data_IF_957173252081
#
_entry.id   IF_957173252081
#
_cell.length_a   1.000
_cell.length_b   1.000
_cell.length_c   1.000
_cell.angle_alpha   90.00
_cell.angle_beta   90.00
_cell.angle_gamma   90.00
#
_symmetry.space_group_name_H-M   'P 1'
#
loop_
_entity.id
_entity.type
_entity.pdbx_description
1 polymer ?
#
# COMPACT_ATOMS: atom_id res chain seq x y z
N UNK A 1 3.88 -3.17 -0.14
CA UNK A 1 2.96 -2.86 -0.49
C UNK A 1 2.51 -3.28 -1.69
N UNK A 2 2.99 -4.44 -2.69
CA UNK A 2 2.74 -4.55 -4.20
C UNK A 2 1.63 -5.79 -4.33
N UNK A 3 0.98 -6.11 -3.10
CA UNK A 3 0.49 -7.94 -3.50
C UNK A 3 -0.98 -6.68 -3.81
N UNK A 4 -1.27 -8.19 -4.67
CA UNK A 4 -2.59 -7.81 -5.53
C UNK A 4 -3.90 -7.93 -4.27
N UNK A 5 -4.90 -7.51 -4.59
CA UNK A 5 -5.76 -8.08 -3.91
C UNK A 5 -6.30 -9.59 -4.17
N UNK A 6 -6.82 -10.40 -3.04
CA UNK A 6 -7.62 -11.51 -3.84
C UNK A 6 -9.15 -11.48 -4.25
N UNK A 7 -9.22 -11.54 -5.45
CA UNK A 7 -11.01 -12.02 -5.80
C UNK A 7 -10.98 -13.18 -6.32
N UNK A 8 -10.17 -14.25 -6.07
CA UNK A 8 -10.69 -15.74 -6.36
C UNK A 8 -12.28 -16.02 -6.33
N UNK A 9 -12.83 -15.96 -4.70
CA UNK A 9 -13.96 -15.96 -4.29
C UNK A 9 -15.25 -15.47 -5.41
N UNK A 10 -14.67 -14.44 -5.82
CA UNK A 10 -15.99 -13.20 -6.66
C UNK A 10 -15.46 -14.38 -7.89
N UNK A 11 -15.13 -14.80 -8.41
CA UNK A 11 -15.27 -15.92 -9.91
C UNK A 11 -15.60 -17.04 -9.94
N UNK A 12 -16.31 -17.51 -8.97
CA UNK A 12 -16.39 -18.41 -8.74
C UNK A 12 -17.80 -18.94 -9.81
N UNK A 13 -18.13 -20.21 -9.60
CA UNK A 13 -19.40 -20.98 -11.09
C UNK A 13 -20.67 -20.45 -10.40
N UNK A 14 -20.46 -20.42 -8.98
CA UNK A 14 -21.84 -19.80 -7.78
C UNK A 14 -21.32 -19.13 -6.64
N UNK A 15 -22.33 -17.83 -6.77
CA UNK A 15 -22.30 -16.72 -5.73
C UNK A 15 -22.88 -16.94 -4.91
N UNK A 16 -22.85 -16.38 -3.62
CA UNK A 16 -23.75 -15.96 -2.91
C UNK A 16 -23.48 -14.69 -2.11
N UNK A 17 -24.83 -14.00 -2.04
CA UNK A 17 -24.82 -12.74 -1.37
C UNK A 17 -25.90 -13.14 -0.87
N UNK A 18 -25.81 -11.65 1.03
CA UNK A 18 -26.92 -12.38 2.14
C UNK A 18 -27.87 -11.53 1.73
N UNK A 19 -27.90 -10.54 1.11
CA UNK A 19 -29.31 -9.96 0.66
C UNK A 19 -29.68 -9.80 -0.75
N UNK A 20 -28.59 -10.33 -1.46
CA UNK A 20 -29.11 -10.51 -3.26
C UNK A 20 -29.54 -12.03 -3.44
N UNK A 21 -29.36 -13.29 -2.45
CA UNK A 21 -29.28 -14.36 -3.10
C UNK A 21 -28.12 -15.48 -3.75
N UNK A 22 -28.70 -16.07 -4.65
CA UNK A 22 -27.95 -17.00 -5.36
C UNK A 22 -27.79 -16.27 -6.72
N UNK A 23 -26.19 -16.21 -7.19
CA UNK A 23 -25.95 -15.96 -8.69
C UNK A 23 -25.13 -16.76 -9.25
N UNK A 24 -25.75 -17.73 -10.29
CA UNK A 24 -25.64 -18.91 -10.98
C UNK A 24 -25.60 -18.86 -12.79
N UNK A 25 -24.14 -19.59 -13.17
CA UNK A 25 -24.35 -19.74 -14.52
C UNK A 25 -25.64 -20.44 -15.23
N UNK A 26 -25.82 -20.47 -16.31
CA UNK A 26 -26.76 -21.05 -17.83
C UNK A 26 -25.70 -21.94 -17.98
N UNK A 27 -26.14 -23.20 -18.13
CA UNK A 27 -25.36 -24.07 -18.79
C UNK A 27 -26.15 -24.31 -20.09
N UNK A 28 -26.14 -24.23 -21.86
CA UNK A 28 -26.69 -24.36 -22.55
C UNK A 28 -26.24 -25.95 -23.33
N UNK A 29 -26.55 -26.56 -22.78
CA UNK A 29 -25.51 -28.20 -23.17
C UNK A 29 -25.31 -28.43 -24.47
N UNK A 30 -26.85 -28.32 -25.46
CA UNK A 30 -27.06 -28.16 -26.79
C UNK A 30 -25.71 -27.39 -27.70
N UNK A 31 -25.91 -25.92 -27.39
CA UNK A 31 -24.83 -24.92 -27.41
C UNK A 31 -23.14 -25.08 -27.05
N UNK A 32 -23.16 -25.99 -25.84
CA UNK A 32 -22.00 -26.11 -25.26
C UNK A 32 -21.23 -24.75 -24.64
N UNK A 33 -22.48 -24.29 -24.25
CA UNK A 33 -21.82 -22.63 -23.85
C UNK A 33 -22.52 -22.36 -22.13
N UNK A 34 -21.75 -21.71 -21.85
CA UNK A 34 -22.06 -21.45 -20.14
C UNK A 34 -22.27 -19.56 -19.81
N UNK A 35 -23.21 -19.44 -19.60
CA UNK A 35 -23.48 -17.81 -20.00
C UNK A 35 -23.67 -16.77 -17.88
N UNK A 36 -22.95 -16.46 -18.09
CA UNK A 36 -23.26 -15.77 -16.69
C UNK A 36 -24.27 -15.03 -16.76
N UNK A 37 -25.56 -15.51 -15.93
CA UNK A 37 -26.85 -14.70 -15.36
C UNK A 37 -26.34 -12.90 -15.16
N UNK A 38 -27.12 -12.33 -15.26
CA UNK A 38 -27.24 -10.84 -14.84
C UNK A 38 -27.27 -10.33 -13.98
N UNK A 39 -27.67 -11.42 -13.10
CA UNK A 39 -28.18 -11.69 -12.25
C UNK A 39 -26.75 -12.20 -10.85
N UNK A 40 -26.03 -12.83 -11.45
CA UNK A 40 -24.54 -13.34 -11.42
C UNK A 40 -23.68 -11.93 -11.21
N UNK A 41 -23.86 -11.38 -12.51
CA UNK A 41 -22.75 -10.16 -12.40
C UNK A 41 -23.14 -9.03 -11.54
N UNK A 42 -24.63 -8.66 -11.23
CA UNK A 42 -24.62 -7.93 -10.18
C UNK A 42 -24.27 -8.20 -8.93
N UNK A 43 -24.16 -9.40 -8.45
CA UNK A 43 -23.58 -10.07 -7.29
C UNK A 43 -22.27 -9.80 -6.78
N UNK A 44 -21.63 -10.45 -8.40
CA UNK A 44 -20.05 -10.26 -8.45
C UNK A 44 -19.54 -8.56 -8.29
N UNK A 45 -20.26 -7.69 -9.12
CA UNK A 45 -19.67 -6.43 -8.46
C UNK A 45 -19.65 -5.70 -7.24
N UNK A 46 -21.19 -6.36 -6.09
CA UNK A 46 -21.56 -6.20 -5.10
C UNK A 46 -20.26 -6.59 -4.19
N UNK A 47 -20.27 -7.89 -4.24
CA UNK A 47 -19.17 -8.56 -3.73
C UNK A 47 -17.44 -7.75 -3.73
N UNK A 48 -17.08 -7.38 -5.15
CA UNK A 48 -16.15 -6.60 -5.87
C UNK A 48 -15.94 -5.27 -4.45
N UNK A 49 -17.11 -4.37 -4.48
CA UNK A 49 -17.23 -3.35 -3.85
C UNK A 49 -17.41 -3.55 -2.29
N UNK A 50 -17.35 -4.43 -1.97
CA UNK A 50 -17.35 -4.40 -0.04
C UNK A 50 -16.11 -5.18 0.32
N UNK A 51 -15.36 -6.28 -0.80
CA UNK A 51 -14.42 -6.54 -0.46
C UNK A 51 -13.32 -5.13 -0.66
N UNK A 52 -13.32 -4.30 -1.38
CA UNK A 52 -12.72 -3.57 -1.46
C UNK A 52 -12.59 -2.22 -0.66
N UNK A 53 -14.09 -2.05 -0.27
CA UNK A 53 -14.26 -1.26 0.90
C UNK A 53 -13.60 -1.74 2.33
N UNK A 54 -14.05 -3.00 2.39
CA UNK A 54 -13.14 -3.36 3.65
C UNK A 54 -11.32 -3.63 3.38
N UNK A 55 -10.91 -3.65 2.02
CA UNK A 55 -9.14 -3.26 1.82
C UNK A 55 -8.86 -2.07 2.05
N UNK A 56 -9.77 -0.74 2.06
CA UNK A 56 -9.77 0.70 2.10
C UNK A 56 -9.87 0.94 3.67
N UNK A 57 -10.59 0.22 4.32
CA UNK A 57 -10.66 0.09 6.18
C UNK A 57 -9.19 -0.23 6.71
N UNK A 58 -8.60 -1.10 6.00
CA UNK A 58 -7.87 -2.10 6.45
C UNK A 58 -6.45 -1.02 5.94
N UNK A 59 -6.59 -0.35 4.85
CA UNK A 59 -5.86 0.65 4.82
C UNK A 59 -5.78 2.18 5.61
N UNK A 60 -7.18 2.45 5.87
CA UNK A 60 -7.11 3.12 6.78
C UNK A 60 -6.42 3.15 7.87
N UNK A 61 -7.16 1.98 8.61
CA UNK A 61 -6.37 1.80 10.33
C UNK A 61 -4.99 2.05 10.20
N UNK A 62 -4.14 1.10 8.86
CA UNK A 62 -2.71 1.44 8.93
C UNK A 62 -2.17 2.54 8.86
N UNK A 63 -2.77 3.63 8.20
CA UNK A 63 -2.57 4.92 7.92
C UNK A 63 -2.42 5.48 9.04
N UNK A 64 -3.28 5.35 10.08
CA UNK A 64 -3.96 6.29 11.33
C UNK A 64 -3.31 5.78 12.51
N UNK A 65 -2.44 4.59 12.32
CA UNK A 65 -1.80 3.81 13.58
C UNK A 65 -0.32 4.65 13.83
N UNK A 66 0.23 5.23 12.87
CA UNK A 66 1.52 5.77 12.88
C UNK A 66 0.98 6.98 13.89
N UNK A 67 2.09 7.16 14.94
CA UNK A 67 2.02 9.24 15.63
C UNK A 67 2.64 9.64 15.21
N UNK A 68 3.85 9.41 14.48
CA UNK A 68 5.19 10.31 14.26
C UNK A 68 5.46 10.02 13.17
N UNK A 69 5.68 9.26 12.43
CA UNK A 69 6.56 9.07 11.28
C UNK A 69 5.36 7.62 10.68
N UNK A 70 5.21 8.35 9.39
CA UNK A 70 4.50 7.01 8.52
C UNK A 70 5.49 6.83 7.60
N UNK A 71 6.06 5.66 6.98
CA UNK A 71 6.87 4.88 5.87
C UNK A 71 5.98 3.77 4.87
N UNK A 72 6.11 4.16 3.73
CA UNK A 72 5.02 3.58 3.09
C UNK A 72 6.01 3.00 1.72
N UNK A 73 6.27 1.92 1.87
CA UNK A 73 7.29 1.43 0.83
C UNK A 73 6.65 -0.26 0.03
N UNK A 74 6.74 0.30 -1.23
CA UNK A 74 6.67 -0.94 -2.52
C UNK A 74 7.10 -1.02 -3.89
N UNK A 75 6.97 -1.89 -4.44
CA UNK A 75 7.42 -2.12 -5.95
C UNK A 75 6.53 -2.07 -7.06
N UNK A 76 6.75 -1.05 -8.08
CA UNK A 76 6.49 -0.83 -9.29
C UNK A 76 7.17 -1.60 -10.30
N UNK A 77 6.88 -2.15 -11.17
CA UNK A 77 7.69 -2.85 -12.06
C UNK A 77 7.44 -1.89 -13.17
N UNK A 78 6.32 -1.09 -13.89
CA UNK A 78 5.98 -0.23 -14.55
C UNK A 78 5.69 1.25 -14.31
N UNK A 79 6.44 1.61 -13.97
CA UNK A 79 6.42 2.98 -13.20
C UNK A 79 5.89 3.96 -14.20
N UNK A 80 6.28 4.24 -15.19
CA UNK A 80 6.00 5.25 -16.34
C UNK A 80 4.31 5.13 -16.83
N UNK A 81 4.08 4.33 -16.92
CA UNK A 81 2.50 3.25 -17.35
C UNK A 81 1.65 3.96 -16.01
N UNK A 82 1.87 3.54 -14.75
CA UNK A 82 1.45 4.04 -13.58
C UNK A 82 1.27 5.54 -13.90
N UNK A 83 2.71 6.50 -13.45
CA UNK A 83 2.48 7.75 -13.49
C UNK A 83 1.92 8.62 -14.66
N UNK A 84 1.49 8.12 -15.52
CA UNK A 84 0.78 8.53 -16.89
C UNK A 84 -0.57 8.05 -16.47
N UNK A 85 -1.34 6.90 -16.41
CA UNK A 85 -2.33 6.60 -15.73
C UNK A 85 -2.97 7.40 -14.35
N UNK A 86 -2.53 7.58 -13.39
CA UNK A 86 -2.61 8.46 -12.18
C UNK A 86 -2.82 9.96 -12.60
N UNK A 87 -1.45 10.67 -13.81
CA UNK A 87 -1.63 11.40 -14.32
C UNK A 87 -3.00 12.75 -14.50
N UNK A 88 -3.93 11.76 -14.83
CA UNK A 88 -5.58 12.18 -15.03
C UNK A 88 -6.36 12.84 -13.63
N UNK A 89 -5.48 12.85 -12.24
CA UNK A 89 -5.90 13.23 -11.01
C UNK A 89 -5.52 14.31 -10.59
N UNK A 90 -4.36 15.24 -11.11
CA UNK A 90 -3.82 16.15 -11.09
C UNK A 90 -4.42 17.57 -11.06
N UNK A 91 -5.25 17.26 -12.00
CA UNK A 91 -6.17 18.50 -11.93
C UNK A 91 -7.46 18.21 -11.56
N UNK A 92 -7.91 17.50 -10.47
CA UNK A 92 -8.96 17.44 -9.79
C UNK A 92 -9.09 17.81 -8.74
N UNK A 93 -10.24 18.90 -8.31
CA UNK A 93 -10.91 19.54 -7.33
C UNK A 93 -11.16 18.60 -6.49
N UNK A 94 -11.91 17.63 -6.61
CA UNK A 94 -13.07 16.76 -5.62
C UNK A 94 -12.05 15.92 -4.89
N UNK A 95 -12.19 16.31 -3.31
CA UNK A 95 -11.88 15.47 -2.15
C UNK A 95 -11.63 14.20 -2.49
N UNK A 96 -12.67 13.63 -2.75
CA UNK A 96 -12.81 11.98 -3.66
C UNK A 96 -12.56 12.07 -4.90
N UNK A 97 -11.68 10.08 -4.20
CA UNK A 97 -11.48 9.55 -6.19
C UNK A 97 -12.93 9.04 -6.63
N UNK A 98 -12.72 9.35 -7.62
CA UNK A 98 -13.69 9.01 -8.72
C UNK A 98 -14.51 7.62 -8.40
N UNK A 99 -15.58 6.84 -8.31
CA UNK A 99 -16.08 5.62 -7.88
C UNK A 99 -15.31 4.31 -9.15
N UNK A 100 -15.06 4.98 -10.61
CA UNK A 100 -14.18 3.98 -10.77
C UNK A 100 -13.19 3.74 -10.42
N UNK A 101 -12.34 4.73 -10.36
CA UNK A 101 -10.75 4.57 -10.32
C UNK A 101 -10.67 3.63 -8.33
N UNK A 102 -11.73 4.19 -7.91
CA UNK A 102 -12.10 2.92 -6.74
C UNK A 102 -11.92 1.64 -6.32
N UNK A 103 -13.43 1.40 -7.60
CA UNK A 103 -13.74 0.38 -8.00
C UNK A 103 -13.09 -0.62 -8.68
N UNK A 104 -11.45 -0.10 -9.60
CA UNK A 104 -10.63 -0.57 -10.05
C UNK A 104 -9.49 -0.87 -9.73
N UNK A 105 -9.65 -0.87 -8.14
CA UNK A 105 -8.34 -0.59 -7.63
C UNK A 105 -7.60 -2.29 -7.42
N UNK A 106 -6.61 -2.35 -7.77
CA UNK A 106 -6.17 -3.74 -7.34
C UNK A 106 -5.32 -4.20 -6.11
N UNK A 107 -4.93 -3.31 -5.80
CA UNK A 107 -3.58 -3.14 -4.93
C UNK A 107 -3.44 -1.72 -3.74
N UNK A 108 -3.14 -1.90 -2.77
CA UNK A 108 -3.37 -0.42 -2.17
C UNK A 108 -2.59 0.59 -3.01
N UNK A 109 -1.59 0.52 -3.73
CA UNK A 109 -0.99 1.48 -4.43
C UNK A 109 -1.93 2.40 -4.99
N UNK A 110 -2.87 1.57 -6.15
CA UNK A 110 -4.33 2.12 -6.61
C UNK A 110 -5.09 2.85 -5.85
N UNK A 111 -4.91 2.75 -4.44
CA UNK A 111 -5.50 3.94 -3.54
C UNK A 111 -4.34 4.92 -3.83
N UNK A 112 -3.29 4.71 -2.94
CA UNK A 112 -2.36 5.85 -2.56
C UNK A 112 -2.00 6.40 -3.63
N UNK A 113 -1.27 6.14 -5.28
CA UNK A 113 -1.20 7.08 -5.98
C UNK A 113 -2.33 8.17 -6.70
N UNK A 114 -2.97 7.95 -6.97
CA UNK A 114 -3.97 8.74 -7.48
C UNK A 114 -4.39 9.43 -6.54
N UNK A 115 -4.54 9.17 -5.61
CA UNK A 115 -4.26 10.65 -4.21
C UNK A 115 -3.39 11.40 -3.96
N UNK A 116 -1.93 10.64 -3.78
CA UNK A 116 -1.05 11.46 -3.89
C UNK A 116 -0.60 12.24 -5.20
N UNK A 117 -1.13 11.80 -6.73
CA UNK A 117 -0.80 12.53 -7.70
C UNK A 117 -1.33 13.80 -7.46
N UNK A 118 -1.82 14.44 -6.99
CA UNK A 118 -2.60 15.96 -6.71
C UNK A 118 -1.67 16.32 -5.62
N UNK A 119 -1.01 16.15 -5.15
CA UNK A 119 0.09 16.59 -3.86
C UNK A 119 1.57 17.38 -5.16
N UNK A 120 1.71 18.46 -4.55
CA UNK A 120 3.10 19.05 -5.43
C UNK A 120 4.46 18.04 -4.84
N UNK A 121 4.86 17.52 -3.70
CA UNK A 121 5.53 16.42 -3.73
C UNK A 121 5.75 15.27 -4.67
N UNK A 122 4.79 15.10 -5.81
CA UNK A 122 4.59 14.15 -7.16
C UNK A 122 5.56 15.31 -8.31
N UNK A 123 5.57 16.21 -8.39
CA UNK A 123 5.98 17.22 -9.53
C UNK A 123 7.19 16.22 -10.20
N UNK A 124 8.04 16.50 -8.82
CA UNK A 124 9.77 16.17 -9.17
C UNK A 124 9.12 14.69 -10.34
N UNK A 125 8.55 13.80 -9.60
CA UNK A 125 9.05 12.62 -10.13
C UNK A 125 8.28 12.66 -11.55
N UNK A 126 7.03 13.07 -12.10
CA UNK A 126 6.21 13.89 -13.06
C UNK A 126 6.97 13.96 -14.12
N UNK A 127 8.05 15.26 -13.98
CA UNK A 127 8.87 15.57 -14.67
C UNK A 127 9.77 14.98 -15.22
N UNK A 128 10.49 14.09 -14.14
CA UNK A 128 11.49 12.88 -14.33
C UNK A 128 10.97 12.27 -15.73
N UNK A 129 9.88 11.57 -15.50
CA UNK A 129 8.91 10.91 -16.90
C UNK A 129 8.37 11.51 -17.99
N UNK A 130 8.48 12.68 -17.79
CA UNK A 130 8.01 13.60 -19.04
C UNK A 130 6.48 13.87 -18.96
N UNK A 131 5.99 13.60 -17.75
CA UNK A 131 4.03 14.08 -17.75
C UNK A 131 4.32 15.64 -17.79
N UNK A 132 3.69 16.17 -18.66
CA UNK A 132 3.20 17.78 -18.84
C UNK A 132 2.89 17.90 -17.24
N UNK A 133 3.49 19.10 -16.73
CA UNK A 133 3.14 19.65 -15.77
C UNK A 133 1.43 20.57 -15.99
N UNK A 134 0.25 19.42 -15.34
CA UNK A 134 -1.22 20.01 -15.77
C UNK A 134 -0.99 20.71 -14.19
N UNK A 135 -1.59 22.13 -14.38
CA UNK A 135 -1.98 22.63 -13.11
C UNK A 135 -2.34 21.89 -12.18
N UNK A 136 -1.38 21.42 -10.89
CA UNK A 136 -1.87 20.94 -9.83
C UNK A 136 -2.61 21.70 -9.30
N UNK A 137 -4.48 21.74 -9.25
CA UNK A 137 -4.66 22.60 -8.13
C UNK A 137 -4.76 21.76 -6.97
N UNK A 138 -3.79 22.74 -6.29
CA UNK A 138 -3.54 21.87 -4.62
C UNK A 138 -4.84 21.61 -4.12
N UNK A 139 -5.28 20.91 -3.75
CA UNK A 139 -6.56 20.29 -2.53
C UNK A 139 -6.11 21.57 -0.83
N UNK A 140 -7.32 22.10 -1.23
CA UNK A 140 -7.30 23.07 0.02
C UNK A 140 -6.97 22.80 1.56
N UNK A 141 -6.79 21.21 1.92
CA UNK A 141 -6.87 20.83 2.53
C UNK A 141 -5.17 20.13 3.17
N UNK A 142 -4.22 21.14 2.87
CA UNK A 142 -3.17 20.66 2.85
C UNK A 142 -1.93 21.24 3.55
N UNK A 143 -1.75 20.82 4.14
CA UNK A 143 -0.50 21.13 5.81
C UNK A 143 0.42 19.90 5.91
N UNK A 144 -0.04 18.74 5.05
CA UNK A 144 0.59 17.27 5.35
C UNK A 144 2.17 17.31 4.60
N UNK A 145 3.33 16.93 5.21
CA UNK A 145 4.26 16.89 4.29
C UNK A 145 4.48 15.64 3.83
N UNK A 146 5.08 15.51 2.62
CA UNK A 146 5.05 14.24 1.65
C UNK A 146 6.38 14.30 1.46
N UNK A 147 7.10 13.14 1.49
CA UNK A 147 8.43 12.95 0.69
C UNK A 147 8.47 11.80 -0.11
N UNK A 148 8.18 11.88 -1.47
CA UNK A 148 8.29 11.12 -2.12
C UNK A 148 9.91 10.82 -2.56
N UNK A 149 10.37 9.57 -2.78
CA UNK A 149 11.39 8.90 -2.96
C UNK A 149 11.09 7.67 -3.71
N UNK A 150 12.18 7.51 -5.02
CA UNK A 150 12.23 6.63 -5.58
C UNK A 150 13.66 6.21 -5.94
N UNK A 151 14.12 4.94 -5.47
CA UNK A 151 15.24 3.50 -5.10
C UNK A 151 14.94 2.86 -6.29
N UNK A 152 15.70 2.90 -7.24
CA UNK A 152 15.96 1.44 -8.27
C UNK A 152 16.96 0.37 -8.10
N UNK A 153 16.56 -0.47 -8.96
CA UNK A 153 17.47 -1.76 -8.11
C UNK A 153 18.38 -1.80 -8.12
N UNK A 154 19.09 -0.68 -9.25
CA UNK A 154 20.70 -0.86 -9.40
C UNK A 154 21.23 -0.32 -7.84
N UNK A 155 20.38 0.78 -7.18
CA UNK A 155 20.78 1.59 -5.98
C UNK A 155 20.68 0.39 -4.12
N UNK A 156 19.43 -0.46 -4.54
CA UNK A 156 19.18 -1.63 -3.71
C UNK A 156 20.56 -2.15 -3.70
N UNK A 157 20.86 -2.65 -4.83
CA UNK A 157 22.30 -3.74 -4.79
C UNK A 157 23.42 -2.98 -4.62
N UNK A 158 23.59 -1.59 -4.62
CA UNK A 158 24.83 -1.22 -4.15
C UNK A 158 24.56 -1.01 -2.76
N UNK A 159 23.09 -0.34 -1.82
CA UNK A 159 23.44 -0.38 -0.62
C UNK A 159 23.37 -1.96 0.12
N UNK A 160 22.97 -3.17 -0.35
CA UNK A 160 23.20 -4.45 0.30
C UNK A 160 24.92 -4.33 0.22
N UNK A 161 25.33 -4.27 -0.53
CA UNK A 161 26.79 -4.15 -0.64
C UNK A 161 27.63 -3.69 0.01
N UNK A 162 26.92 -2.28 0.72
CA UNK A 162 27.25 -1.29 1.87
C UNK A 162 27.01 -2.21 3.34
N UNK A 163 25.92 -2.31 3.05
CA UNK A 163 25.39 -3.15 4.27
C UNK A 163 26.06 -4.96 4.43
N UNK A 164 26.14 -5.26 3.73
CA UNK A 164 27.30 -6.34 4.28
C UNK A 164 28.81 -6.30 4.62
N UNK A 165 28.89 -4.81 4.18
CA UNK A 165 30.25 -4.31 4.72
C UNK A 165 30.05 -4.22 6.25
N UNK A 166 28.86 -3.58 6.73
CA UNK A 166 28.67 -3.02 7.76
C UNK A 166 28.02 -4.46 8.43
N UNK A 167 27.82 -5.18 8.12
CA UNK A 167 27.57 -6.55 8.66
C UNK A 167 28.53 -7.26 8.82
N UNK A 168 29.49 -7.13 8.22
CA UNK A 168 31.29 -8.03 8.47
C UNK A 168 31.39 -6.70 9.77
N UNK A 169 31.06 -5.75 10.06
CA UNK A 169 31.49 -4.69 11.30
C UNK A 169 31.05 -5.08 12.09
N UNK A 170 29.78 -5.25 12.28
CA UNK A 170 28.60 -5.49 13.06
C UNK A 170 29.50 -7.07 13.44
N UNK A 171 29.59 -7.90 12.63
CA UNK A 171 29.89 -9.70 13.32
C UNK A 171 31.81 -9.39 14.18
N UNK A 172 32.01 -8.32 13.24
CA UNK A 172 33.42 -8.10 14.90
C UNK A 172 33.10 -7.53 15.64
N UNK A 173 32.30 -6.51 15.64
CA UNK A 173 31.97 -6.31 17.03
C UNK A 173 31.17 -7.14 17.97
N UNK A 174 30.33 -8.04 17.60
CA UNK A 174 29.91 -8.93 18.55
C UNK A 174 30.73 -9.92 18.50
N UNK A 175 32.12 -10.12 18.16
CA UNK A 175 32.86 -11.28 18.28
C UNK A 175 34.02 -10.39 19.33
N UNK A 176 33.80 -9.43 19.66
CA UNK A 176 34.67 -8.64 20.63
C UNK A 176 33.88 -7.84 21.59
N UNK A 177 32.91 -8.09 21.34
CA UNK A 177 31.72 -7.95 22.58
C UNK A 177 31.86 -8.61 23.73
N UNK A 178 32.24 -7.83 24.47
CA UNK A 178 32.48 -8.47 26.30
C UNK A 178 31.04 -7.73 26.91
N UNK A 179 30.49 -8.76 27.38
CA UNK A 179 29.06 -8.27 28.18
C UNK A 179 29.54 -7.94 29.87
N UNK A 180 30.76 -8.22 30.04
CA UNK A 180 30.65 -7.22 31.43
C UNK A 180 31.21 -5.59 31.31
N UNK A 181 31.32 -5.06 30.08
CA UNK A 181 32.23 -3.96 29.44
C UNK A 181 30.81 -3.46 29.10
N UNK A 182 30.32 -1.84 30.13
CA UNK A 182 29.50 -0.99 29.53
C UNK A 182 30.12 0.31 28.83
N UNK A 183 29.51 -0.15 27.73
CA UNK A 183 29.99 0.90 26.90
C UNK A 183 29.65 2.54 26.55
N UNK A 184 28.10 2.47 27.22
CA UNK A 184 27.97 3.98 27.51
C UNK A 184 26.86 3.80 28.53
N UNK A 185 27.29 4.61 29.62
CA UNK A 185 26.68 4.17 30.99
C UNK A 185 25.39 4.94 31.11
N UNK A 186 24.91 6.02 30.31
CA UNK A 186 23.29 7.10 29.61
C UNK A 186 22.55 5.66 29.43
N UNK A 187 23.14 4.89 27.81
CA UNK A 187 22.34 3.64 27.18
C UNK A 187 22.11 2.92 28.45
N UNK A 188 23.06 2.14 29.49
CA UNK A 188 23.00 1.01 30.17
C UNK A 188 21.74 1.49 31.38
N UNK A 189 21.59 2.76 31.66
CA UNK A 189 20.68 3.46 32.60
C UNK A 189 19.15 3.11 32.21
N UNK A 190 18.68 3.44 30.72
CA UNK A 190 17.80 3.82 30.02
C UNK A 190 16.86 2.23 29.51
N UNK A 191 18.08 1.01 29.38
CA UNK A 191 17.67 0.17 29.06
C UNK A 191 17.75 -1.00 30.89
N UNK A 192 18.38 -0.66 31.40
CA UNK A 192 17.76 -0.54 32.96
C UNK A 192 16.33 -0.31 33.54
N UNK A 193 15.99 1.25 32.95
CA UNK A 193 15.12 1.17 33.79
C UNK A 193 13.55 0.77 32.60
N UNK A 194 13.71 0.69 31.54
CA UNK A 194 12.51 -0.02 30.92
C UNK A 194 12.99 -1.49 30.85
N UNK A 195 13.68 -2.44 30.97
CA UNK A 195 13.86 -3.70 31.47
C UNK A 195 13.05 -3.83 32.92
N UNK A 196 13.36 -3.14 33.47
CA UNK A 196 12.56 -3.33 35.23
C UNK A 196 11.29 -2.70 35.35
N UNK A 197 10.32 -2.43 33.69
CA UNK A 197 8.98 -2.30 33.87
C UNK A 197 8.59 -3.74 34.21
N UNK A 198 7.53 -4.17 35.27
CA UNK A 198 6.88 -4.68 35.53
C UNK A 198 5.70 -4.57 35.17
N UNK A 199 4.36 -5.41 34.48
CA UNK A 199 2.94 -5.22 34.19
C UNK A 199 2.30 -4.84 35.55
N UNK A 200 1.65 -3.90 36.17
CA UNK A 200 0.64 -3.41 37.05
C UNK A 200 -0.18 -4.74 37.73
N UNK A 201 -0.78 -5.78 36.68
CA UNK A 201 -1.55 -6.72 36.62
C UNK A 201 -1.01 -7.63 36.78
N UNK A 202 -1.13 -8.69 38.01
CA UNK A 202 -1.16 -9.89 37.90
C UNK A 202 -2.54 -10.57 37.33
N UNK A 203 -2.27 -11.87 36.70
CA UNK A 203 -3.27 -12.33 36.10
C UNK A 203 -3.75 -13.63 37.12
#
# INVERSE_FOLDING_TARGET
MGKQFNFQDINSRFLIHSDMGFGVDVILPEKRLILSTVHKQIIRRQLKRESLGEELRVLYVALTRAKEKLIITGTIAKLADVLQEVSWQMGRRETLLPIGTRGEARNYWSFILPALARHEAMLPLFREYGIADRQIQVCEMEHAEFKVQKITAAELVQGEILGQTDSQMQEKLLKEWDSRKIYDEEIHEILTERFAFCYPFEY
#
